data_IF_459637648288
#
_entry.id   IF_459637648288
#
_cell.length_a   1.000
_cell.length_b   1.000
_cell.length_c   1.000
_cell.angle_alpha   90.00
_cell.angle_beta   90.00
_cell.angle_gamma   90.00
#
_symmetry.space_group_name_H-M   'P 1'
#
loop_
_entity.id
_entity.type
_entity.pdbx_description
1 polymer ?
#
# COMPACT_ATOMS: atom_id res chain seq x y z
N UNK A 1 -4.25 -24.01 -10.13
CA UNK A 1 -4.05 -22.64 -10.47
C UNK A 1 -3.79 -21.66 -9.22
N UNK A 2 -3.13 -21.19 -9.08
CA UNK A 2 -2.89 -20.25 -7.85
C UNK A 2 -2.70 -18.97 -8.24
N UNK A 3 -3.57 -17.55 -7.38
CA UNK A 3 -3.54 -16.57 -7.52
C UNK A 3 -3.09 -15.82 -6.99
N UNK A 4 -2.63 -14.32 -6.78
CA UNK A 4 -1.29 -13.59 -5.60
C UNK A 4 -2.53 -12.60 -5.34
N UNK A 5 -2.73 -12.13 -3.91
CA UNK A 5 -3.16 -11.42 -2.97
C UNK A 5 -2.33 -10.82 -2.07
N UNK A 6 -3.13 -9.28 -2.46
CA UNK A 6 -2.21 -8.39 -1.56
C UNK A 6 -3.26 -7.54 -0.42
N UNK A 7 -3.17 -7.88 0.71
CA UNK A 7 -3.86 -6.97 1.85
C UNK A 7 -3.26 -5.81 2.09
N UNK A 8 -4.04 -4.97 1.54
CA UNK A 8 -4.00 -3.12 1.68
C UNK A 8 -4.31 -2.55 2.76
N UNK A 9 -3.71 -1.81 3.54
CA UNK A 9 -3.77 -0.48 4.23
C UNK A 9 -4.18 0.76 3.78
N UNK A 10 -5.55 1.04 3.46
CA UNK A 10 -5.66 2.82 2.18
C UNK A 10 -6.79 3.58 3.09
N UNK A 11 -6.35 4.76 2.51
CA UNK A 11 -7.34 5.86 3.26
C UNK A 11 -8.32 5.74 1.93
N UNK A 12 -9.36 6.76 2.61
CA UNK A 12 -10.74 6.78 2.20
C UNK A 12 -10.66 7.28 0.93
N UNK A 13 -11.35 6.98 -0.28
CA UNK A 13 -11.07 7.25 -1.00
C UNK A 13 -11.88 8.82 -1.46
N UNK A 14 -11.17 9.44 -2.23
CA UNK A 14 -11.14 11.44 -2.12
C UNK A 14 -11.10 11.98 -1.21
N UNK A 15 -10.71 11.29 0.56
CA UNK A 15 -9.86 11.81 1.18
C UNK A 15 -8.83 13.04 1.18
N UNK A 16 -8.77 13.46 2.27
CA UNK A 16 -7.21 14.26 2.33
C UNK A 16 -5.91 13.68 2.10
N UNK A 17 -6.22 12.26 3.10
CA UNK A 17 -5.08 11.68 2.76
C UNK A 17 -4.64 11.29 1.28
N UNK A 18 -5.88 10.35 0.68
CA UNK A 18 -5.77 9.90 -0.69
C UNK A 18 -5.29 10.88 -1.67
N UNK A 19 -6.05 12.16 -1.74
CA UNK A 19 -5.52 13.50 -2.58
C UNK A 19 -4.05 13.86 -2.59
N UNK A 20 -3.77 13.79 -1.54
CA UNK A 20 -2.07 14.33 -1.18
C UNK A 20 -1.37 13.70 -1.86
N UNK A 21 -1.57 11.69 -1.19
CA UNK A 21 -0.63 10.67 -1.47
C UNK A 21 -0.78 10.33 -3.07
N UNK A 22 -1.58 10.46 -3.68
CA UNK A 22 -2.73 10.40 -5.13
C UNK A 22 -1.78 11.72 -5.90
N UNK A 23 -1.62 12.49 -5.19
CA UNK A 23 -0.43 14.05 -6.07
C UNK A 23 0.87 13.88 -6.12
N UNK A 24 1.55 13.19 -5.44
CA UNK A 24 2.59 13.12 -4.74
C UNK A 24 2.91 11.97 -6.13
N UNK A 25 2.26 11.20 -6.21
CA UNK A 25 2.35 9.66 -6.94
C UNK A 25 2.46 9.84 -8.78
N UNK A 26 1.10 11.31 -9.24
CA UNK A 26 0.95 11.19 -10.35
C UNK A 26 1.97 12.28 -10.82
N UNK A 27 2.51 13.41 -9.86
CA UNK A 27 3.83 13.99 -9.75
C UNK A 27 4.98 13.11 -10.53
N UNK A 28 5.47 12.39 -9.88
CA UNK A 28 6.47 11.57 -9.64
C UNK A 28 6.13 10.61 -11.08
N UNK A 29 5.28 9.86 -11.27
CA UNK A 29 5.24 9.62 -12.65
C UNK A 29 5.16 9.93 -13.61
N UNK A 30 4.50 11.14 -13.62
CA UNK A 30 4.79 12.24 -15.00
C UNK A 30 6.05 12.61 -15.20
N UNK A 31 7.48 12.91 -13.89
CA UNK A 31 8.79 12.77 -14.29
C UNK A 31 9.22 11.73 -14.60
N UNK A 32 8.97 10.62 -14.27
CA UNK A 32 9.53 9.24 -14.75
C UNK A 32 9.01 9.18 -16.30
N UNK A 33 7.86 9.22 -17.08
CA UNK A 33 7.59 8.82 -18.55
C UNK A 33 6.37 9.50 -18.31
N UNK A 34 5.57 9.67 -20.00
CA UNK A 34 4.14 9.88 -20.37
C UNK A 34 3.25 8.59 -20.03
N UNK A 35 3.81 7.38 -20.33
CA UNK A 35 3.27 6.20 -20.14
C UNK A 35 3.44 5.52 -18.26
N UNK A 36 4.22 5.99 -18.07
CA UNK A 36 4.38 5.59 -16.21
C UNK A 36 2.49 5.90 -15.31
N UNK A 37 2.08 4.84 -15.08
CA UNK A 37 1.08 4.75 -14.11
C UNK A 37 1.59 5.60 -12.52
N UNK A 38 0.29 6.40 -12.07
CA UNK A 38 0.82 6.58 -10.76
C UNK A 38 0.21 5.18 -10.05
N UNK A 39 0.63 4.96 -8.79
CA UNK A 39 0.84 4.13 -7.63
C UNK A 39 -0.93 4.74 -6.85
N UNK A 40 -1.69 3.89 -6.66
CA UNK A 40 -2.85 4.18 -5.85
C UNK A 40 -2.42 3.98 -4.11
N UNK A 41 -2.09 4.68 -3.24
CA UNK A 41 -1.77 4.91 -1.94
C UNK A 41 -2.41 3.81 -1.05
N UNK A 42 -1.49 3.18 -0.94
CA UNK A 42 -1.57 1.88 -0.03
C UNK A 42 -0.65 1.74 0.85
N UNK A 43 -0.56 0.79 1.92
CA UNK A 43 0.53 -0.04 2.16
C UNK A 43 0.46 -1.30 2.74
N UNK A 44 1.43 -1.79 2.26
CA UNK A 44 1.01 -3.49 1.90
C UNK A 44 1.12 -4.13 3.39
N UNK A 45 0.48 -4.91 3.96
CA UNK A 45 -0.26 -5.67 5.06
C UNK A 45 0.27 -7.03 5.00
N UNK A 46 0.12 -7.69 3.50
CA UNK A 46 0.74 -9.25 3.65
C UNK A 46 0.63 -9.33 2.25
N UNK A 47 1.25 -10.25 1.78
CA UNK A 47 1.05 -10.74 0.62
C UNK A 47 1.37 -12.77 0.44
N UNK A 48 0.04 -12.71 -0.07
CA UNK A 48 0.08 -14.54 -0.41
C UNK A 48 -0.34 -15.07 -1.33
N UNK A 49 0.41 -16.30 -1.49
CA UNK A 49 -0.10 -17.43 -2.99
C UNK A 49 -1.16 -17.84 -2.03
N UNK A 50 -1.84 -18.52 -2.98
CA UNK A 50 -3.39 -19.58 -2.69
C UNK A 50 -3.85 -19.84 -3.55
N UNK A 51 -4.47 -20.96 -3.41
CA UNK A 51 -5.39 -21.66 -4.65
C UNK A 51 -6.27 -20.66 -4.94
N UNK A 52 -6.68 -20.41 -6.17
CA UNK A 52 -8.01 -20.09 -6.82
C UNK A 52 -9.50 -20.24 -5.75
N UNK A 53 -9.25 -21.43 -5.55
CA UNK A 53 -10.72 -22.29 -4.70
C UNK A 53 -10.21 -21.51 -3.53
N UNK A 54 -9.37 -21.16 -2.90
CA UNK A 54 -9.27 -21.01 -1.44
C UNK A 54 -10.42 -19.67 -0.92
N UNK A 55 -11.71 -19.43 -0.20
CA UNK A 55 -12.26 -18.53 -0.45
C UNK A 55 -11.71 -17.01 1.05
N UNK A 56 -10.48 -16.58 0.52
CA UNK A 56 -9.75 -15.78 1.46
C UNK A 56 -10.64 -14.45 1.78
N UNK A 57 -12.05 -14.23 1.19
CA UNK A 57 -12.34 -13.00 1.30
C UNK A 57 -13.28 -13.29 2.47
N UNK A 58 -13.39 -14.63 2.82
CA UNK A 58 -14.35 -14.60 4.03
C UNK A 58 -13.49 -14.85 5.12
N UNK A 59 -12.25 -14.75 5.06
CA UNK A 59 -11.54 -14.93 6.68
C UNK A 59 -11.19 -12.92 6.74
N UNK A 60 -11.90 -11.95 5.76
CA UNK A 60 -11.34 -10.23 5.64
C UNK A 60 -11.64 -9.75 7.06
N UNK A 61 -13.60 -10.09 7.34
CA UNK A 61 -14.02 -9.48 8.53
C UNK A 61 -13.24 -9.74 9.68
N UNK A 62 -12.12 -10.91 10.12
CA UNK A 62 -11.87 -11.14 11.17
C UNK A 62 -10.61 -10.29 11.21
N UNK A 63 -9.84 -9.30 10.10
CA UNK A 63 -8.56 -8.45 10.60
C UNK A 63 -9.41 -6.99 10.36
N UNK A 64 -10.55 -7.07 9.92
CA UNK A 64 -11.30 -5.95 10.28
C UNK A 64 -11.44 -5.57 11.26
N UNK A 65 -12.37 -5.68 12.05
CA UNK A 65 -12.41 -5.07 13.47
C UNK A 65 -11.92 -4.16 14.36
N UNK A 66 -10.60 -4.22 13.82
CA UNK A 66 -9.26 -3.30 14.60
C UNK A 66 -9.66 -2.05 13.91
N UNK A 67 -10.43 -1.30 12.80
CA UNK A 67 -10.27 -0.43 12.14
C UNK A 67 -12.01 0.47 12.71
N UNK A 68 -12.08 0.44 13.96
CA UNK A 68 -13.26 1.47 14.59
C UNK A 68 -12.58 2.80 14.44
N UNK A 69 -11.15 3.56 14.00
CA UNK A 69 -11.11 4.72 14.11
C UNK A 69 -9.56 4.89 12.59
N UNK A 70 -9.76 5.82 12.19
CA UNK A 70 -8.31 6.18 10.93
C UNK A 70 -6.79 5.90 11.76
N UNK A 71 -6.13 4.84 11.49
CA UNK A 71 -4.94 4.58 11.96
C UNK A 71 -4.17 6.14 11.09
N UNK A 72 -3.59 6.88 12.16
CA UNK A 72 -2.12 7.89 11.37
C UNK A 72 -0.90 6.91 11.95
N UNK A 73 -0.16 7.21 10.96
CA UNK A 73 0.90 6.38 10.53
C UNK A 73 1.96 7.92 10.17
N UNK A 74 2.81 7.85 10.87
CA UNK A 74 3.38 8.97 10.75
C UNK A 74 4.39 8.40 9.42
N UNK A 75 4.72 9.15 8.29
CA UNK A 75 5.82 8.92 7.27
C UNK A 75 6.95 9.40 7.56
N UNK A 76 8.32 9.05 6.95
CA UNK A 76 9.95 9.79 6.88
C UNK A 76 9.59 10.78 5.29
N UNK A 77 10.55 11.26 5.10
CA UNK A 77 11.57 11.61 3.89
C UNK A 77 11.43 10.03 2.39
N UNK A 78 11.36 10.69 1.43
CA UNK A 78 11.48 9.85 0.36
C UNK A 78 12.61 8.80 0.55
N UNK A 79 12.76 7.71 -0.02
CA UNK A 79 14.15 6.22 0.42
C UNK A 79 13.61 5.73 -1.09
N UNK A 80 14.00 5.14 -1.68
CA UNK A 80 14.56 4.36 -3.00
C UNK A 80 15.36 2.93 -3.01
N UNK A 81 15.15 2.21 -3.99
CA UNK A 81 15.76 1.04 -3.95
C UNK A 81 16.22 0.82 -5.73
N UNK A 82 16.60 -0.19 -6.18
CA UNK A 82 17.03 -0.70 -6.89
C UNK A 82 15.93 -1.43 -7.61
N UNK A 83 14.85 -2.15 -7.10
CA UNK A 83 13.44 -2.73 -7.12
C UNK A 83 12.33 -1.69 -7.61
N UNK A 84 12.01 -2.64 -8.78
CA UNK A 84 10.81 -2.07 -9.39
C UNK A 84 9.77 -2.15 -8.61
N UNK A 85 9.07 -2.67 -7.57
CA UNK A 85 8.13 -2.43 -6.07
C UNK A 85 8.42 -1.25 -5.53
N UNK A 86 9.69 -1.17 -4.96
CA UNK A 86 10.17 -0.39 -4.24
C UNK A 86 11.20 0.79 -4.98
N UNK A 87 10.92 1.13 -5.69
CA UNK A 87 11.74 2.27 -6.58
C UNK A 87 11.80 3.72 -5.88
N UNK A 88 11.05 4.42 -5.65
CA UNK A 88 10.66 5.56 -4.93
C UNK A 88 9.20 5.48 -3.92
N UNK A 89 9.76 5.50 -2.50
CA UNK A 89 8.61 5.38 -1.92
C UNK A 89 8.69 5.85 -0.34
N UNK A 90 7.82 5.89 0.57
CA UNK A 90 8.13 6.30 1.72
C UNK A 90 8.00 5.68 3.01
N UNK A 91 9.02 5.76 3.59
CA UNK A 91 9.10 4.86 4.98
C UNK A 91 8.19 5.06 6.16
N UNK A 92 7.06 4.43 5.92
CA UNK A 92 5.94 4.20 7.40
C UNK A 92 7.27 4.15 8.63
N UNK A 93 6.20 4.60 9.70
CA UNK A 93 6.99 4.53 11.29
C UNK A 93 5.70 3.04 11.44
N UNK A 94 6.31 2.29 12.25
CA UNK A 94 5.85 1.34 13.26
C UNK A 94 5.41 1.79 14.01
N UNK A 95 4.00 1.94 14.20
CA UNK A 95 3.38 2.12 15.45
C UNK A 95 2.80 0.83 15.99
N UNK A 96 2.32 0.65 17.22
CA UNK A 96 1.63 -0.52 17.90
C UNK A 96 0.31 -0.72 16.92
N UNK A 97 -0.50 0.56 16.60
CA UNK A 97 -1.75 -0.36 15.75
C UNK A 97 -1.29 -0.86 14.51
N UNK A 98 -0.57 -0.66 13.80
CA UNK A 98 0.20 -1.47 12.55
C UNK A 98 1.03 -2.53 13.07
N UNK A 99 1.73 -2.50 13.74
CA UNK A 99 2.35 -3.54 14.48
C UNK A 99 1.48 -4.74 15.01
N UNK A 100 0.44 -4.14 15.52
CA UNK A 100 -0.84 -5.43 16.21
C UNK A 100 -1.48 -5.71 14.78
N UNK A 101 -2.27 -5.16 13.40
CA UNK A 101 -2.37 -5.39 12.24
C UNK A 101 -1.56 -6.76 11.49
N UNK A 102 -0.47 -6.49 11.21
CA UNK A 102 0.31 -6.74 11.07
C UNK A 102 0.36 -8.52 11.43
N UNK A 103 0.61 -8.42 12.65
CA UNK A 103 1.00 -9.58 13.69
C UNK A 103 -0.30 -10.42 13.81
N UNK A 104 -1.53 -9.77 13.31
CA UNK A 104 -2.86 -10.72 13.20
C UNK A 104 -2.90 -10.75 11.22
N UNK A 105 -2.76 -9.87 10.48
CA UNK A 105 -2.54 -10.89 9.25
C UNK A 105 -1.46 -11.81 9.04
N UNK A 106 -0.44 -12.10 9.96
CA UNK A 106 0.69 -13.32 10.28
C UNK A 106 -0.52 -14.73 10.60
N UNK A 107 -0.84 -14.09 11.64
CA UNK A 107 -1.74 -15.28 12.24
C UNK A 107 -3.12 -15.90 11.48
N UNK A 108 -3.30 -15.58 10.00
CA UNK A 108 -4.30 -16.42 8.97
C UNK A 108 -3.31 -17.63 8.24
N UNK A 109 -2.13 -17.91 8.41
CA UNK A 109 -1.40 -19.31 8.08
C UNK A 109 -1.07 -19.32 6.68
N UNK A 110 -1.62 -18.23 5.95
CA UNK A 110 -0.80 -18.02 4.96
C UNK A 110 0.55 -17.63 4.38
N UNK A 111 0.77 -18.38 3.80
CA UNK A 111 2.53 -17.97 3.04
C UNK A 111 2.74 -16.62 3.03
N UNK A 112 3.24 -16.00 3.85
CA UNK A 112 3.45 -14.72 4.19
C UNK A 112 5.16 -14.91 4.07
N UNK A 113 5.40 -14.30 2.25
CA UNK A 113 6.65 -13.69 2.03
C UNK A 113 6.66 -12.59 2.88
N UNK A 114 7.97 -12.37 3.47
CA UNK A 114 8.65 -11.72 4.84
C UNK A 114 8.46 -10.27 4.57
N UNK A 115 7.95 -9.95 3.94
CA UNK A 115 8.08 -8.53 3.42
C UNK A 115 7.61 -7.42 4.45
N UNK A 116 7.49 -7.67 5.65
CA UNK A 116 6.85 -6.88 6.53
C UNK A 116 7.59 -6.20 7.20
N UNK A 117 8.99 -6.20 6.90
CA UNK A 117 10.18 -5.69 7.97
C UNK A 117 10.14 -4.08 7.61
N UNK A 118 9.70 -3.23 7.13
CA UNK A 118 9.80 -2.18 6.52
C UNK A 118 8.46 -1.80 5.32
N UNK A 119 7.60 -1.23 6.51
CA UNK A 119 6.45 -0.75 6.13
C UNK A 119 6.33 0.54 5.13
N UNK A 120 6.17 0.65 3.82
CA UNK A 120 6.08 1.75 3.37
C UNK A 120 4.77 2.27 2.11
N UNK A 121 4.66 3.73 1.91
CA UNK A 121 3.93 3.92 0.90
C UNK A 121 4.49 4.09 -0.19
N UNK A 122 4.28 2.97 -1.86
CA UNK A 122 5.07 3.53 -2.59
C UNK A 122 4.38 4.81 -3.76
N UNK A 123 5.27 5.12 -4.36
CA UNK A 123 5.02 6.67 -5.04
C UNK A 123 4.74 6.17 -6.23
N UNK A 124 6.31 5.69 -6.79
CA UNK A 124 6.03 4.81 -8.16
C UNK A 124 7.12 3.29 -8.48
N UNK A 125 5.84 2.72 -9.01
CA UNK A 125 7.05 1.59 -9.48
C UNK A 125 7.53 2.00 -10.96
N UNK A 126 8.73 1.51 -11.20
CA UNK A 126 9.93 2.14 -12.75
C UNK A 126 11.27 1.44 -12.39
N UNK A 127 11.61 1.18 -13.56
CA UNK A 127 13.37 0.45 -13.22
C UNK A 127 14.05 1.55 -14.25
N UNK A 128 14.65 2.86 -12.84
CA UNK A 128 15.22 3.71 -12.91
C UNK A 128 16.95 3.47 -12.52
N UNK A 129 17.43 4.64 -13.29
CA UNK A 129 18.73 4.82 -13.12
C UNK A 129 19.19 5.74 -12.05
N UNK A 130 20.18 5.51 -10.79
CA UNK A 130 20.51 6.16 -9.67
C UNK A 130 20.69 7.54 -9.61
N UNK A 131 20.89 8.12 -10.79
CA UNK A 131 20.91 9.48 -11.34
C UNK A 131 19.14 9.82 -11.22
N UNK A 132 18.32 9.36 -12.21
CA UNK A 132 17.14 9.62 -12.22
C UNK A 132 16.31 9.42 -10.80
N UNK A 133 16.75 8.36 -10.06
CA UNK A 133 16.12 8.53 -8.62
C UNK A 133 16.60 9.72 -8.03
N UNK A 134 17.63 9.88 -7.70
CA UNK A 134 18.25 10.86 -7.11
C UNK A 134 17.76 12.35 -7.33
N UNK A 135 17.42 12.67 -8.89
CA UNK A 135 17.08 14.08 -9.84
C UNK A 135 15.36 13.61 -8.70
N UNK A 136 14.66 12.71 -8.91
CA UNK A 136 13.27 12.72 -8.67
C UNK A 136 12.97 12.98 -7.04
N UNK A 137 13.92 12.72 -6.28
CA UNK A 137 14.07 12.26 -4.74
C UNK A 137 13.89 13.74 -4.60
N UNK A 138 15.18 14.68 -5.19
CA UNK A 138 15.64 16.36 -4.78
C UNK A 138 14.33 16.96 -4.96
N UNK A 139 13.52 16.47 -6.19
CA UNK A 139 12.35 17.63 -6.63
C UNK A 139 10.73 16.96 -5.79
N UNK A 140 10.92 16.25 -5.11
CA UNK A 140 9.14 15.56 -4.36
C UNK A 140 9.41 15.26 -3.22
N UNK A 141 10.99 15.54 -2.46
CA UNK A 141 10.94 14.87 -1.14
C UNK A 141 10.18 15.90 -0.10
N UNK A 142 10.13 17.64 -0.70
CA UNK A 142 9.16 18.47 0.28
C UNK A 142 8.22 18.38 0.30
N UNK A 143 7.38 17.58 -0.42
CA UNK A 143 5.47 17.38 -0.73
C UNK A 143 5.60 16.41 -0.60
N UNK A 144 6.40 15.27 0.56
CA UNK A 144 5.60 14.57 1.15
C UNK A 144 4.95 14.99 2.08
N UNK A 145 3.47 14.22 2.34
CA UNK A 145 2.82 14.38 3.58
C UNK A 145 3.38 13.51 4.91
N UNK A 146 3.72 14.27 5.76
CA UNK A 146 4.23 13.75 7.13
C UNK A 146 3.54 12.46 7.80
N UNK A 147 2.02 12.34 7.37
CA UNK A 147 1.27 11.57 7.49
C UNK A 147 0.56 10.57 6.66
N UNK A 148 0.17 8.98 6.64
CA UNK A 148 -0.55 8.28 5.82
C UNK A 148 -1.77 8.03 6.66
N UNK A 149 -2.94 8.45 6.34
CA UNK A 149 -4.07 8.55 7.36
C UNK A 149 -5.11 6.88 6.39
N UNK A 150 -5.25 5.91 7.06
CA UNK A 150 -5.79 4.95 6.45
C UNK A 150 -7.29 4.49 7.20
N UNK A 151 -8.68 4.50 6.53
CA UNK A 151 -10.04 4.33 7.44
C UNK A 151 -9.89 2.89 6.47
N UNK A 152 -9.17 1.78 5.81
CA UNK A 152 -9.72 0.60 5.55
C UNK A 152 -8.56 -0.55 5.04
N UNK A 153 -8.60 -1.33 5.34
CA UNK A 153 -7.92 -2.52 5.06
C UNK A 153 -8.87 -3.11 3.40
N UNK A 154 -8.43 -3.35 2.56
CA UNK A 154 -8.76 -4.14 1.36
C UNK A 154 -7.98 -5.19 0.63
N UNK A 155 -8.47 -6.12 -0.15
CA UNK A 155 -7.88 -7.25 -0.39
C UNK A 155 -7.86 -7.16 -2.04
N UNK A 156 -6.49 -7.45 -2.60
CA UNK A 156 -6.27 -6.71 -3.83
C UNK A 156 -5.95 -8.25 -4.64
N UNK A 157 -6.42 -8.25 -5.80
CA UNK A 157 -5.81 -9.21 -6.53
C UNK A 157 -4.50 -8.81 -7.41
N UNK A 158 -3.53 -9.32 -7.09
CA UNK A 158 -2.08 -8.75 -7.65
C UNK A 158 -1.49 -10.48 -8.66
N UNK A 159 -2.27 -10.77 -9.30
CA UNK A 159 -2.13 -11.94 -9.93
C UNK A 159 -1.27 -11.71 -11.43
N UNK A 160 -1.85 -9.93 -12.15
CA UNK A 160 -1.64 -9.87 -13.34
C UNK A 160 -0.10 -9.25 -13.10
N UNK A 161 1.32 -9.00 -13.78
CA UNK A 161 2.56 -8.46 -13.25
C UNK A 161 1.92 -6.74 -13.41
N UNK A 162 1.63 -6.56 -14.37
CA UNK A 162 1.09 -5.04 -14.46
C UNK A 162 0.18 -4.95 -13.50
N UNK A 163 0.49 -3.62 -12.38
CA UNK A 163 0.24 -3.15 -10.83
C UNK A 163 -1.44 -2.58 -12.09
N UNK A 164 -1.66 -1.79 -12.96
CA UNK A 164 -2.63 -1.28 -13.10
C UNK A 164 -4.03 -2.21 -14.15
N UNK A 165 -3.81 -3.10 -14.03
CA UNK A 165 -4.95 -4.19 -14.17
C UNK A 165 -5.06 -4.62 -12.54
N UNK A 166 -4.44 -4.27 -11.27
CA UNK A 166 -4.85 -5.46 -10.16
C UNK A 166 -6.58 -4.53 -9.68
N UNK A 167 -6.71 -5.63 -8.62
CA UNK A 167 -8.05 -5.76 -9.05
C UNK A 167 -8.47 -5.52 -7.44
N UNK A 168 -9.46 -4.73 -6.74
CA UNK A 168 -9.59 -4.97 -5.36
C UNK A 168 -10.65 -6.15 -5.28
N UNK A 169 -10.81 -7.01 -4.92
CA UNK A 169 -11.49 -7.91 -4.49
C UNK A 169 -12.42 -7.70 -3.38
N UNK A 170 -13.51 -7.33 -3.01
CA UNK A 170 -14.47 -7.13 -2.48
C UNK A 170 -14.29 -7.45 -0.99
N UNK A 171 -14.25 -6.51 -0.22
CA UNK A 171 -14.32 -6.16 1.24
C UNK A 171 -15.32 -5.58 1.94
N UNK A 172 -16.43 -6.64 2.46
CA UNK A 172 -17.52 -5.65 2.59
C UNK A 172 -17.56 -4.79 3.74
N UNK A 173 -18.10 -3.82 3.18
CA UNK A 173 -17.73 -2.38 3.71
C UNK A 173 -17.47 -2.20 5.12
N UNK A 174 -16.84 -1.91 6.11
CA UNK A 174 -16.56 -1.24 7.55
C UNK A 174 -17.14 -0.28 7.74
N UNK A 175 -18.53 -0.08 8.09
CA UNK A 175 -19.60 0.58 8.44
C UNK A 175 -18.60 1.02 9.99
N UNK A 176 -17.98 1.77 9.90
CA UNK A 176 -17.72 3.06 10.97
C UNK A 176 -18.74 3.01 11.44
N UNK A 177 -19.34 2.53 12.85
CA UNK A 177 -20.66 3.18 13.59
C UNK A 177 -20.23 4.82 13.79
N UNK A 178 -20.36 5.51 13.24
CA UNK A 178 -20.56 6.81 14.05
C UNK A 178 -21.44 6.65 14.79
N UNK A 179 -20.65 7.04 16.31
CA UNK A 179 -21.67 7.22 17.70
C UNK A 179 -22.16 8.30 17.44
#
# INVERSE_FOLDING_TARGET
MERRLALWLVPEPDGESYCEWWQISSRVASIVSPDCSPVSPHITLSLWTVPFSEPVADHIPELVPDLESPIILNTRAISTTDSFWMCIFADVCMNDELARICNRTKSLGYDVNRILNRPHASVVYSNLDPAQRQHIVSSVNSSVPDEFVATRIVLIDTTEQDHTQWQTIEVPPNRIRRI
#
